data_IF_504191609989
#
_entry.id   IF_504191609989
#
_cell.length_a   1.000
_cell.length_b   1.000
_cell.length_c   1.000
_cell.angle_alpha   90.00
_cell.angle_beta   90.00
_cell.angle_gamma   90.00
#
_symmetry.space_group_name_H-M   'P 1'
#
loop_
_entity.id
_entity.type
_entity.pdbx_description
1 polymer ?
#
# COMPACT_ATOMS: atom_id res chain seq x y z
N UNK A 1 -2.44 -22.42 -16.72
CA UNK A 1 -2.38 -20.94 -16.32
C UNK A 1 -3.73 -20.14 -16.57
N UNK A 2 -4.06 -19.58 -15.90
CA UNK A 2 -5.42 -18.80 -15.70
C UNK A 2 -5.38 -17.39 -16.29
N UNK A 3 -6.55 -17.35 -17.73
CA UNK A 3 -6.08 -16.18 -18.03
C UNK A 3 -6.77 -14.94 -17.17
N UNK A 4 -7.79 -15.28 -15.99
CA UNK A 4 -8.12 -14.47 -15.33
C UNK A 4 -7.19 -13.60 -14.59
N UNK A 5 -6.31 -14.59 -14.24
CA UNK A 5 -5.36 -14.22 -13.61
C UNK A 5 -4.30 -12.89 -14.28
N UNK A 6 -3.98 -13.63 -15.71
CA UNK A 6 -3.14 -12.50 -16.40
C UNK A 6 -3.58 -11.32 -16.56
N UNK A 7 -5.16 -11.09 -16.87
CA UNK A 7 -5.75 -9.71 -16.95
C UNK A 7 -5.55 -9.36 -16.13
N UNK A 8 -6.13 -9.36 -14.78
CA UNK A 8 -5.63 -9.18 -13.13
C UNK A 8 -4.74 -8.48 -13.35
N UNK A 9 -3.45 -9.14 -13.15
CA UNK A 9 -2.28 -8.63 -13.07
C UNK A 9 -2.03 -7.29 -14.24
N UNK A 10 -2.09 -7.28 -15.72
CA UNK A 10 -2.40 -6.44 -16.16
C UNK A 10 -2.88 -5.31 -16.01
N UNK A 11 -3.96 -5.85 -15.73
CA UNK A 11 -4.98 -4.37 -15.07
C UNK A 11 -4.62 -3.72 -13.58
N UNK A 12 -4.02 -4.20 -13.02
CA UNK A 12 -3.28 -3.86 -11.88
C UNK A 12 -1.98 -3.00 -12.12
N UNK A 13 -0.85 -3.57 -13.12
CA UNK A 13 0.15 -2.67 -13.55
C UNK A 13 -0.47 -1.73 -14.19
N UNK A 14 -1.41 -1.73 -15.07
CA UNK A 14 -2.02 -0.34 -15.81
C UNK A 14 -2.53 0.50 -14.35
N UNK A 15 -2.89 0.23 -13.79
CA UNK A 15 -3.71 0.86 -12.50
C UNK A 15 -2.43 2.11 -12.02
N UNK A 16 -1.10 0.72 -11.35
CA UNK A 16 -0.05 1.79 -10.97
C UNK A 16 0.55 2.60 -11.33
N UNK A 17 0.63 2.27 -12.94
CA UNK A 17 1.27 2.91 -14.09
C UNK A 17 0.80 4.48 -14.10
N UNK A 18 -0.49 4.29 -14.20
CA UNK A 18 -1.45 5.68 -14.47
C UNK A 18 -1.44 6.05 -13.16
N UNK A 19 -1.39 5.86 -11.96
CA UNK A 19 -1.37 6.70 -10.47
C UNK A 19 -0.09 7.10 -10.66
N UNK A 20 0.87 6.47 -10.91
CA UNK A 20 2.06 7.14 -10.99
C UNK A 20 2.52 8.39 -11.64
N UNK A 21 1.71 8.59 -13.07
CA UNK A 21 2.24 9.14 -13.88
C UNK A 21 0.79 10.74 -14.02
N UNK A 22 -0.24 10.54 -13.19
CA UNK A 22 -0.95 11.19 -13.03
C UNK A 22 -0.72 12.16 -11.40
N UNK A 23 0.15 11.94 -10.68
CA UNK A 23 0.59 12.87 -9.22
C UNK A 23 -0.53 12.00 -8.23
N UNK A 24 -1.58 11.31 -8.78
CA UNK A 24 -2.80 11.01 -8.36
C UNK A 24 -2.23 10.30 -6.66
N UNK A 25 -2.07 10.18 -6.00
CA UNK A 25 -1.14 10.06 -5.00
C UNK A 25 -1.03 9.12 -4.44
N UNK A 26 -2.23 7.95 -4.19
CA UNK A 26 -2.29 6.95 -3.45
C UNK A 26 -0.92 5.64 -3.66
N UNK A 27 -0.35 5.88 -4.68
CA UNK A 27 0.71 5.30 -5.16
C UNK A 27 2.30 5.64 -5.70
N UNK A 28 1.97 7.32 -4.85
CA UNK A 28 3.72 7.94 -4.99
C UNK A 28 3.82 7.72 -3.85
N UNK A 29 5.00 6.61 -3.21
CA UNK A 29 5.89 7.02 -1.83
C UNK A 29 7.20 7.42 -2.08
N UNK A 30 7.16 9.04 -1.79
CA UNK A 30 8.46 9.53 -1.70
C UNK A 30 8.85 9.00 -0.15
N UNK A 31 10.35 8.85 -0.36
CA UNK A 31 10.77 7.97 0.99
C UNK A 31 11.43 9.54 2.04
N UNK A 32 11.58 9.16 2.95
CA UNK A 32 12.06 10.40 4.14
C UNK A 32 13.99 10.11 4.08
N UNK A 33 14.78 11.53 4.13
CA UNK A 33 15.50 11.34 4.00
C UNK A 33 16.62 11.52 5.54
N UNK A 34 15.95 11.89 6.64
CA UNK A 34 16.74 11.87 7.85
C UNK A 34 16.46 10.00 8.44
N UNK A 35 17.73 9.92 8.54
CA UNK A 35 18.21 8.71 9.03
C UNK A 35 17.60 7.80 9.52
N UNK A 36 16.66 8.91 10.77
CA UNK A 36 16.10 7.53 11.48
C UNK A 36 14.54 7.31 11.08
N UNK A 37 13.95 8.47 10.10
CA UNK A 37 12.73 8.52 9.29
C UNK A 37 12.96 6.89 8.34
N UNK A 38 14.18 6.93 7.56
CA UNK A 38 14.41 6.51 6.32
C UNK A 38 14.94 4.88 7.23
N UNK A 39 15.26 4.86 8.63
CA UNK A 39 14.97 2.83 9.21
C UNK A 39 13.85 2.71 8.92
N UNK A 40 12.81 3.27 9.62
CA UNK A 40 11.40 3.03 9.46
C UNK A 40 10.94 2.94 8.70
N UNK A 41 10.76 3.51 7.73
CA UNK A 41 10.77 3.40 6.11
C UNK A 41 11.06 2.01 5.58
N UNK A 42 12.31 1.87 5.70
CA UNK A 42 12.85 0.70 5.26
C UNK A 42 12.40 -0.59 6.11
N UNK A 43 11.74 -0.49 7.70
CA UNK A 43 11.18 -1.60 8.40
C UNK A 43 10.45 -2.25 7.60
N UNK A 44 9.20 -1.09 7.68
CA UNK A 44 8.06 -1.53 7.41
C UNK A 44 8.07 -1.54 5.91
N UNK A 45 8.91 -1.39 4.85
CA UNK A 45 8.80 -1.76 3.01
C UNK A 45 9.08 -3.30 3.32
N UNK A 46 10.16 -3.15 4.06
CA UNK A 46 10.55 -5.14 3.85
C UNK A 46 9.63 -5.60 4.73
N UNK A 47 8.80 -5.58 5.45
CA UNK A 47 7.87 -6.67 6.07
C UNK A 47 6.49 -5.48 6.35
N UNK A 48 5.37 -5.51 4.89
CA UNK A 48 4.71 -4.39 5.35
C UNK A 48 3.01 -4.74 5.65
N UNK A 49 3.07 -6.41 6.59
CA UNK A 49 2.26 -6.78 7.26
C UNK A 49 2.66 -6.63 8.30
N UNK A 50 3.92 -6.39 9.04
CA UNK A 50 4.35 -6.26 10.47
C UNK A 50 3.26 -5.67 11.18
N UNK A 51 2.64 -5.95 12.37
CA UNK A 51 1.78 -5.81 13.22
C UNK A 51 2.14 -5.05 14.61
N UNK A 52 3.76 -5.14 14.43
CA UNK A 52 3.92 -4.42 15.55
C UNK A 52 3.53 -3.34 15.93
N UNK A 53 2.65 -2.34 16.57
CA UNK A 53 2.89 -0.89 17.07
C UNK A 53 3.95 0.02 16.78
N UNK A 54 3.29 1.09 16.21
CA UNK A 54 4.32 1.82 15.36
C UNK A 54 5.30 2.70 16.36
N UNK A 55 4.75 2.85 17.62
CA UNK A 55 5.77 3.26 18.89
C UNK A 55 7.04 2.27 19.12
N UNK A 56 6.92 1.07 18.77
CA UNK A 56 7.85 -0.17 18.82
C UNK A 56 8.90 0.61 17.70
N UNK A 57 8.28 -0.08 16.46
CA UNK A 57 8.91 -0.03 14.76
C UNK A 57 9.95 1.67 15.21
N UNK A 58 9.31 2.69 15.79
CA UNK A 58 9.62 4.36 15.67
C UNK A 58 11.19 4.19 16.75
N UNK A 59 10.77 3.47 18.23
CA UNK A 59 12.19 3.14 18.95
C UNK A 59 12.88 2.12 18.38
N UNK A 60 12.51 1.11 17.59
CA UNK A 60 13.42 0.24 16.97
C UNK A 60 14.51 0.85 15.95
N UNK A 61 14.03 2.19 15.65
CA UNK A 61 14.89 3.21 14.37
C UNK A 61 15.80 4.06 15.32
N UNK A 62 14.83 4.41 16.72
CA UNK A 62 16.11 5.28 17.11
C UNK A 62 15.58 6.64 17.40
N UNK A 63 14.18 6.61 16.68
CA UNK A 63 13.09 8.25 17.32
C UNK A 63 12.35 7.65 17.91
N UNK A 64 11.74 8.88 18.72
CA UNK A 64 10.28 8.93 18.75
C UNK A 64 9.26 8.98 18.19
N UNK A 65 7.85 8.23 18.36
CA UNK A 65 6.81 8.33 17.02
C UNK A 65 6.75 9.54 16.79
N UNK A 66 6.43 10.87 17.88
CA UNK A 66 6.35 11.99 17.31
C UNK A 66 7.63 12.71 16.58
N UNK A 67 8.82 12.65 17.11
CA UNK A 67 9.66 13.18 16.15
C UNK A 67 9.60 12.57 14.36
N UNK A 68 9.49 10.85 14.89
CA UNK A 68 9.41 10.60 13.20
C UNK A 68 7.90 10.98 12.29
N UNK A 69 6.93 11.10 13.01
CA UNK A 69 5.73 11.57 12.38
C UNK A 69 5.88 12.62 12.09
N UNK A 70 6.68 13.80 12.75
CA UNK A 70 7.01 14.86 12.25
C UNK A 70 7.69 15.54 10.97
N UNK A 71 8.58 14.17 10.98
CA UNK A 71 9.58 14.06 9.46
C UNK A 71 8.93 13.44 8.73
N UNK A 72 8.24 12.49 8.91
CA UNK A 72 7.51 11.99 7.67
C UNK A 72 6.24 12.84 6.89
N UNK A 73 5.50 13.45 7.30
CA UNK A 73 5.17 14.48 7.37
C UNK A 73 5.56 16.07 6.49
N UNK A 74 6.45 16.41 7.19
CA UNK A 74 7.90 16.86 6.49
C UNK A 74 8.78 16.95 5.15
N UNK A 75 9.09 15.64 5.20
CA UNK A 75 9.52 14.87 4.16
C UNK A 75 8.75 14.25 2.91
N UNK A 76 7.52 14.06 3.12
CA UNK A 76 7.00 12.35 2.37
C UNK A 76 5.41 13.87 1.74
N UNK A 77 4.84 14.49 3.08
CA UNK A 77 3.51 14.92 2.73
C UNK A 77 2.97 14.23 3.45
N UNK A 78 2.98 13.14 3.49
CA UNK A 78 2.15 12.44 4.37
C UNK A 78 2.63 12.15 5.80
N UNK A 79 1.17 11.79 6.72
CA UNK A 79 1.78 11.53 8.15
C UNK A 79 2.08 9.74 8.17
N UNK A 80 2.69 9.31 8.78
CA UNK A 80 3.30 8.12 9.04
C UNK A 80 1.88 7.07 8.69
N UNK A 81 0.85 7.21 9.43
CA UNK A 81 -0.34 6.89 9.53
C UNK A 81 -0.45 6.36 7.91
N UNK A 82 -0.66 7.69 7.05
CA UNK A 82 -0.72 7.64 5.53
C UNK A 82 -0.29 7.01 5.06
N UNK A 83 1.14 7.02 5.45
CA UNK A 83 2.61 6.45 4.64
C UNK A 83 2.56 4.87 4.62
N UNK A 84 2.18 4.82 5.65
CA UNK A 84 1.60 2.66 5.46
C UNK A 84 0.84 2.30 5.20
N UNK A 85 -0.11 2.89 5.41
CA UNK A 85 -1.63 2.77 4.61
C UNK A 85 -1.29 2.35 3.52
N UNK A 86 -0.96 3.49 2.41
CA UNK A 86 -0.48 3.27 1.18
C UNK A 86 0.54 2.35 0.62
N UNK A 87 1.39 2.06 1.76
CA UNK A 87 2.74 1.23 1.44
C UNK A 87 1.36 0.21 1.19
N UNK A 88 0.46 -0.61 2.28
CA UNK A 88 0.16 -1.98 2.11
C UNK A 88 -1.08 -2.05 1.45
N UNK A 89 -1.38 -0.91 0.74
CA UNK A 89 -2.50 -1.18 -0.33
C UNK A 89 -1.45 -1.76 -1.78
N UNK A 90 -0.29 -0.81 -2.10
CA UNK A 90 0.41 -1.10 -3.02
C UNK A 90 1.30 -2.53 -2.86
N UNK A 91 1.16 -2.73 -1.76
CA UNK A 91 2.25 -4.11 -1.85
C UNK A 91 0.74 -5.05 -1.66
N UNK A 92 -0.44 -4.84 -1.25
CA UNK A 92 -1.58 -5.89 -1.55
C UNK A 92 -1.91 -6.18 -2.83
N UNK A 93 -2.21 -4.84 -3.82
CA UNK A 93 -1.73 -5.00 -5.81
C UNK A 93 -1.15 -5.56 -5.79
N UNK A 94 0.21 -5.80 -5.75
CA UNK A 94 1.36 -6.46 -5.92
C UNK A 94 0.90 -8.36 -5.65
N UNK A 95 0.32 -8.41 -4.93
CA UNK A 95 0.50 -10.14 -4.11
C UNK A 95 -0.73 -10.54 -5.35
N UNK A 96 -1.70 -9.43 -5.36
CA UNK A 96 -3.18 -9.33 -6.54
C UNK A 96 -2.55 -9.77 -7.63
N UNK A 97 -1.52 -8.92 -8.23
CA UNK A 97 -0.51 -9.19 -9.58
C UNK A 97 -0.18 -10.50 -9.80
N UNK A 98 0.72 -11.25 -8.61
CA UNK A 98 0.90 -12.16 -8.62
C UNK A 98 0.27 -13.68 -8.43
N UNK A 99 -0.90 -13.24 -8.67
CA UNK A 99 -1.87 -14.43 -8.01
C UNK A 99 -2.59 -14.75 -7.37
N UNK A 100 -2.36 -14.05 -6.35
CA UNK A 100 -2.65 -14.50 -4.52
C UNK A 100 -4.42 -14.01 -4.58
N UNK A 101 -4.96 -14.91 -3.90
CA UNK A 101 -6.24 -14.58 -3.84
C UNK A 101 -6.37 -12.92 -3.10
N UNK A 102 -7.69 -12.51 -3.68
CA UNK A 102 -7.85 -11.11 -2.58
C UNK A 102 -7.61 -11.27 -1.02
N UNK A 103 -8.31 -11.72 -0.67
CA UNK A 103 -8.39 -12.43 0.63
C UNK A 103 -7.10 -12.69 1.30
N UNK A 104 -6.07 -13.41 0.83
CA UNK A 104 -4.99 -13.42 1.32
C UNK A 104 -3.94 -12.44 1.22
N UNK A 105 -4.23 -11.77 0.02
CA UNK A 105 -3.13 -10.51 0.04
C UNK A 105 -3.65 -9.77 1.12
N UNK A 106 -4.94 -9.31 0.87
CA UNK A 106 -5.76 -8.34 2.32
C UNK A 106 -4.88 -8.69 3.43
N UNK A 107 -4.62 -10.06 4.11
CA UNK A 107 -3.93 -10.56 5.59
C UNK A 107 -2.72 -10.29 5.29
N UNK A 108 -1.62 -10.71 4.28
CA UNK A 108 -0.38 -10.72 3.97
C UNK A 108 0.21 -9.22 4.03
N UNK A 109 -0.68 -8.34 3.36
CA UNK A 109 -0.80 -7.13 3.56
C UNK A 109 -1.09 -6.31 4.59
N UNK A 110 -1.15 -6.77 5.67
CA UNK A 110 -1.21 -6.40 7.03
C UNK A 110 -2.88 -5.72 7.48
N UNK A 111 -3.79 -5.83 6.57
CA UNK A 111 -5.10 -5.63 6.69
C UNK A 111 -5.81 -6.46 8.18
N UNK A 112 -6.51 -5.99 8.94
CA UNK A 112 -6.88 -7.20 9.65
C UNK A 112 -8.32 -7.70 9.65
N UNK A 113 -8.66 -7.33 8.33
CA UNK A 113 -10.01 -8.23 7.47
C UNK A 113 -9.94 -7.74 5.70
N UNK A 114 -10.39 -8.53 5.16
CA UNK A 114 -10.46 -8.37 3.96
C UNK A 114 -11.27 -7.22 3.83
N UNK A 115 -12.21 -7.41 4.38
CA UNK A 115 -13.01 -5.89 4.31
C UNK A 115 -12.34 -4.14 4.77
N UNK A 116 -11.53 -4.79 5.23
CA UNK A 116 -10.56 -3.27 5.62
C UNK A 116 -9.94 -2.80 4.15
N UNK A 117 -9.32 -4.06 3.72
CA UNK A 117 -8.75 -3.62 2.11
C UNK A 117 -9.81 -3.33 1.55
N UNK A 118 -10.86 -4.05 0.80
CA UNK A 118 -12.01 -3.44 0.21
C UNK A 118 -11.91 -1.98 0.43
N UNK A 119 -12.33 -1.59 2.03
CA UNK A 119 -12.13 -0.18 1.92
C UNK A 119 -11.26 0.55 1.68
N UNK A 120 -10.24 0.45 2.18
CA UNK A 120 -8.79 1.27 1.23
C UNK A 120 -9.03 1.26 -0.01
N UNK A 121 -8.96 0.29 -0.08
CA UNK A 121 -9.05 0.15 -2.26
C UNK A 121 -10.10 1.03 -2.40
N UNK A 122 -11.15 1.58 -2.33
CA UNK A 122 -12.30 2.11 -2.52
C UNK A 122 -12.08 3.76 -2.48
N UNK A 123 -11.30 3.80 -0.81
CA UNK A 123 -10.90 4.89 -0.95
C UNK A 123 -9.95 5.83 -2.03
N UNK A 124 -9.10 4.60 -2.26
CA UNK A 124 -8.14 5.07 -2.94
C UNK A 124 -8.57 5.32 -4.46
N UNK A 125 -9.62 4.09 -4.99
CA UNK A 125 -9.91 4.05 -6.17
C UNK A 125 -11.36 4.85 -6.71
N UNK A 126 -12.25 5.12 -5.81
CA UNK A 126 -13.62 5.50 -5.78
C UNK A 126 -14.71 4.17 -6.16
N UNK A 127 -14.22 2.62 -6.23
CA UNK A 127 -15.03 2.00 -6.35
C UNK A 127 -14.19 0.31 -5.81
N UNK A 128 -14.83 -0.26 -5.15
CA UNK A 128 -14.60 -1.69 -5.26
C UNK A 128 -13.56 -2.85 -6.47
N UNK A 129 -12.60 -3.32 -5.36
CA UNK A 129 -11.97 -4.42 -6.43
C UNK A 129 -12.91 -5.20 -7.09
N UNK A 130 -14.18 -5.83 -6.47
CA UNK A 130 -14.77 -6.43 -7.36
C UNK A 130 -15.19 -5.91 -8.41
N UNK A 131 -15.83 -4.73 -8.36
CA UNK A 131 -16.67 -3.84 -9.36
C UNK A 131 -15.52 -3.62 -10.40
N UNK A 132 -14.55 -3.07 -10.23
CA UNK A 132 -13.16 -2.34 -10.62
C UNK A 132 -12.91 -3.08 -12.07
N UNK A 133 -12.30 -4.47 -11.50
CA UNK A 133 -12.09 -6.09 -12.44
C UNK A 133 -12.74 -6.76 -13.20
N UNK A 134 -14.16 -6.04 -12.20
CA UNK A 134 -15.50 -7.05 -13.12
C UNK A 134 -15.88 -6.03 -14.49
N UNK A 135 -15.79 -4.72 -14.36
CA UNK A 135 -16.15 -3.68 -15.23
C UNK A 135 -14.79 -3.92 -16.34
N UNK A 136 -13.82 -3.69 -15.87
CA UNK A 136 -12.66 -3.55 -17.00
C UNK A 136 -11.78 -5.04 -17.29
N UNK A 137 -12.17 -5.71 -17.04
CA UNK A 137 -12.14 -7.07 -17.29
C UNK A 137 -13.15 -7.74 -18.55
N UNK A 138 -14.00 -7.08 -18.49
CA UNK A 138 -14.88 -7.21 -19.54
C UNK A 138 -15.29 -5.84 -20.84
N UNK A 139 -14.35 -5.29 -20.77
CA UNK A 139 -13.96 -4.22 -22.06
C UNK A 139 -12.69 -4.97 -23.05
N UNK A 140 -11.93 -5.90 -22.40
CA UNK A 140 -11.53 -6.88 -23.30
C UNK A 140 -12.15 -8.01 -23.65
#
# INVERSE_FOLDING_TARGET
MDKRAKVQAHLISVILDQLQQTQAAPFQLRHPSDARARRVAEILIKSPGDDRKMDEICKSAGGSKRTIERLFQRETGLSLGKWRQQLRLMYALQLIASEEKISNAAVDAGYSTPSAFISSFRSAMGTTPGKYFHTNGRAN
#
